data_IF_905833921173
#
_entry.id   IF_905833921173
#
_cell.length_a   1.000
_cell.length_b   1.000
_cell.length_c   1.000
_cell.angle_alpha   90.00
_cell.angle_beta   90.00
_cell.angle_gamma   90.00
#
_symmetry.space_group_name_H-M   'P 1'
#
loop_
_entity.id
_entity.type
_entity.pdbx_description
1 polymer ?
#
# COMPACT_ATOMS: atom_id res chain seq x y z
N UNK A 1 26.74 6.49 14.37
CA UNK A 1 25.98 5.09 14.29
C UNK A 1 24.81 5.16 13.76
N UNK A 2 24.50 4.74 12.40
CA UNK A 2 23.07 4.68 12.03
C UNK A 2 21.95 4.79 12.34
N UNK A 3 21.27 5.74 13.04
CA UNK A 3 19.92 5.08 13.78
C UNK A 3 18.62 4.32 13.11
N UNK A 4 18.98 3.21 13.13
CA UNK A 4 18.04 1.83 12.60
C UNK A 4 17.71 1.12 13.74
N UNK A 5 16.44 0.60 13.50
CA UNK A 5 15.96 -0.63 14.02
C UNK A 5 15.83 -1.70 12.95
N UNK A 6 16.31 -3.02 12.59
CA UNK A 6 16.31 -4.27 11.84
C UNK A 6 16.62 -5.17 12.49
N UNK A 7 16.13 -6.43 12.05
CA UNK A 7 16.10 -7.56 12.80
C UNK A 7 18.10 -8.73 12.23
N UNK A 8 18.75 -8.21 11.38
CA UNK A 8 20.04 -8.26 10.98
C UNK A 8 20.72 -7.70 10.11
N UNK A 9 21.84 -7.22 10.46
CA UNK A 9 22.54 -6.11 9.41
C UNK A 9 23.63 -7.00 8.16
N UNK A 10 23.76 -8.63 9.09
CA UNK A 10 24.23 -9.56 7.57
C UNK A 10 23.40 -9.67 6.85
N UNK A 11 22.07 -9.33 6.59
CA UNK A 11 21.25 -9.51 5.07
C UNK A 11 21.60 -8.24 4.41
N UNK A 12 22.31 -7.32 4.75
CA UNK A 12 22.75 -6.25 3.95
C UNK A 12 22.94 -6.55 2.39
N UNK A 13 24.30 -7.51 2.25
CA UNK A 13 24.56 -7.58 0.94
C UNK A 13 23.69 -8.79 -0.21
N UNK A 14 22.72 -9.74 0.92
CA UNK A 14 22.06 -10.50 -0.26
C UNK A 14 20.53 -9.21 -0.65
N UNK A 15 20.30 -8.50 0.35
CA UNK A 15 19.48 -6.98 -0.16
C UNK A 15 20.03 -6.37 -1.05
N UNK A 16 21.52 -6.06 -1.09
CA UNK A 16 22.22 -5.15 -2.31
C UNK A 16 22.04 -5.63 -3.83
N UNK A 17 21.95 -7.45 -3.49
CA UNK A 17 21.64 -8.15 -4.27
C UNK A 17 20.37 -7.88 -5.24
N UNK A 18 19.57 -8.08 -4.68
CA UNK A 18 18.22 -8.07 -4.78
C UNK A 18 17.85 -6.53 -5.52
N UNK A 19 18.28 -5.76 -4.82
CA UNK A 19 18.11 -3.98 -4.68
C UNK A 19 18.71 -4.19 -6.72
N UNK A 20 20.20 -4.00 -6.57
CA UNK A 20 20.52 -4.39 -8.00
C UNK A 20 19.59 -5.48 -9.75
N UNK A 21 19.17 -6.17 -9.05
CA UNK A 21 17.88 -6.60 -9.60
C UNK A 21 16.64 -6.36 -9.94
N UNK A 22 16.33 -5.52 -9.08
CA UNK A 22 15.42 -4.70 -8.66
C UNK A 22 15.43 -3.15 -9.91
N UNK A 23 16.30 -2.92 -9.70
CA UNK A 23 16.31 -1.41 -10.48
C UNK A 23 16.48 -1.48 -12.13
N UNK A 24 16.97 -2.72 -12.39
CA UNK A 24 16.72 -3.18 -13.58
C UNK A 24 15.46 -3.34 -13.96
N UNK A 25 14.13 -3.60 -13.37
CA UNK A 25 13.24 -3.52 -13.28
C UNK A 25 12.34 -2.72 -13.12
N UNK A 26 13.04 -1.29 -12.84
CA UNK A 26 12.78 -0.39 -12.05
C UNK A 26 12.88 0.98 -12.99
N UNK A 27 12.44 1.07 -14.48
CA UNK A 27 12.79 2.18 -15.70
C UNK A 27 12.50 3.62 -14.69
N UNK A 28 11.41 3.85 -14.28
CA UNK A 28 10.80 4.91 -13.97
C UNK A 28 12.13 5.96 -12.96
N UNK A 29 12.07 5.43 -12.17
CA UNK A 29 12.77 5.77 -11.09
C UNK A 29 14.21 5.60 -11.47
N UNK A 30 15.14 4.63 -11.92
CA UNK A 30 16.01 5.31 -12.57
C UNK A 30 16.18 6.12 -13.70
N UNK A 31 15.15 6.18 -14.30
CA UNK A 31 15.09 7.69 -15.56
C UNK A 31 14.98 8.94 -14.66
N UNK A 32 14.22 9.17 -13.42
CA UNK A 32 14.24 9.82 -12.67
C UNK A 32 15.41 10.34 -11.82
N UNK A 33 16.14 9.50 -11.44
CA UNK A 33 17.65 9.54 -10.55
C UNK A 33 18.46 9.97 -11.95
N UNK A 34 18.41 9.64 -13.33
CA UNK A 34 19.30 10.51 -14.33
C UNK A 34 18.52 11.54 -14.86
N UNK A 35 17.42 12.31 -14.54
CA UNK A 35 16.75 13.09 -15.27
C UNK A 35 17.00 14.47 -13.78
N UNK A 36 17.16 13.88 -12.78
CA UNK A 36 16.99 15.26 -11.61
C UNK A 36 18.20 15.15 -10.32
N UNK A 37 18.86 13.62 -10.62
CA UNK A 37 20.26 13.44 -9.32
C UNK A 37 21.39 14.28 -9.23
N UNK A 38 21.61 15.40 -10.93
CA UNK A 38 22.53 16.52 -10.22
C UNK A 38 21.44 17.88 -9.82
N UNK A 39 19.87 17.96 -10.28
CA UNK A 39 19.24 19.18 -9.66
C UNK A 39 18.72 18.90 -8.20
N UNK A 40 19.19 17.96 -7.68
CA UNK A 40 18.68 17.51 -6.37
C UNK A 40 17.07 18.47 -5.73
N UNK A 41 15.76 18.17 -6.45
CA UNK A 41 14.92 19.02 -6.17
C UNK A 41 14.18 18.86 -5.28
N UNK A 42 14.58 18.31 -4.05
CA UNK A 42 14.23 17.48 -2.85
C UNK A 42 15.22 18.37 -1.87
N UNK A 43 16.33 18.63 -2.22
CA UNK A 43 17.07 19.71 -1.51
C UNK A 43 16.21 20.05 -0.25
N UNK A 44 16.37 19.78 0.57
CA UNK A 44 16.04 20.52 2.32
C UNK A 44 15.21 19.75 2.50
N UNK A 45 13.86 18.82 1.61
CA UNK A 45 12.70 17.89 2.10
C UNK A 45 13.44 16.95 3.14
N UNK A 46 12.89 16.76 4.22
CA UNK A 46 12.50 15.55 5.29
C UNK A 46 11.85 14.73 5.37
N UNK A 47 12.06 13.67 4.61
CA UNK A 47 10.85 12.94 4.21
C UNK A 47 10.42 12.09 5.26
N UNK A 48 9.20 11.67 6.42
CA UNK A 48 9.10 10.78 6.97
C UNK A 48 8.14 9.62 6.00
N UNK A 49 8.48 8.60 5.53
CA UNK A 49 8.18 7.68 4.65
C UNK A 49 7.63 6.61 5.78
N UNK A 50 6.19 5.97 5.79
CA UNK A 50 5.24 4.86 6.06
C UNK A 50 5.22 4.02 5.18
N UNK A 51 5.81 3.07 4.47
CA UNK A 51 5.49 2.14 3.41
C UNK A 51 6.26 1.13 3.23
N UNK A 52 5.58 -0.25 3.23
CA UNK A 52 6.18 -1.78 3.00
C UNK A 52 7.40 -1.87 2.84
N UNK A 53 8.69 -1.68 3.99
CA UNK A 53 9.90 -2.16 3.47
C UNK A 53 10.26 -3.37 2.64
N UNK A 54 10.04 -3.63 1.49
CA UNK A 54 10.41 -4.07 0.36
C UNK A 54 11.77 -3.65 -0.11
N UNK A 55 12.12 -4.85 -1.33
CA UNK A 55 13.08 -4.66 -1.98
C UNK A 55 12.56 -3.10 -2.90
N UNK A 56 11.68 -3.42 -3.80
CA UNK A 56 11.15 -2.05 -4.45
C UNK A 56 11.11 -0.50 -3.42
N UNK A 57 10.49 -0.79 -2.19
CA UNK A 57 11.04 0.41 -1.36
C UNK A 57 12.26 1.19 -1.20
N UNK A 58 13.05 -0.24 -1.08
CA UNK A 58 14.76 0.40 -0.81
C UNK A 58 14.62 1.57 -2.34
N UNK A 59 14.27 0.51 -3.29
CA UNK A 59 14.76 1.79 -4.51
C UNK A 59 14.34 2.91 -4.57
N UNK A 60 12.70 2.72 -4.23
CA UNK A 60 12.28 4.06 -3.88
C UNK A 60 13.03 5.35 -2.95
N UNK A 61 13.20 4.64 -1.35
CA UNK A 61 14.30 5.47 -0.79
C UNK A 61 15.40 5.58 -1.72
N UNK A 62 16.43 5.02 -2.00
CA UNK A 62 17.21 5.33 -2.28
C UNK A 62 17.23 6.73 -3.66
N UNK A 63 16.43 6.63 -4.13
CA UNK A 63 15.81 7.55 -5.06
C UNK A 63 15.20 9.11 -4.71
N UNK A 64 14.77 9.18 -3.75
CA UNK A 64 14.55 10.16 -2.71
C UNK A 64 15.89 10.44 -2.58
N UNK A 65 16.65 9.37 -2.00
CA UNK A 65 18.20 10.34 -1.44
C UNK A 65 18.60 10.67 -2.38
N UNK A 66 18.88 10.32 -3.52
CA UNK A 66 19.73 10.42 -4.50
C UNK A 66 18.84 12.19 -5.04
N UNK A 67 17.87 12.12 -5.31
CA UNK A 67 17.29 13.55 -5.50
C UNK A 67 17.16 14.67 -4.15
N UNK A 68 18.21 14.23 -3.11
CA UNK A 68 18.31 15.60 -1.94
C UNK A 68 17.65 15.17 -0.68
N UNK A 69 16.51 14.44 -0.43
CA UNK A 69 16.08 14.10 0.66
C UNK A 69 16.57 13.67 1.43
N UNK A 70 16.49 13.99 2.84
CA UNK A 70 16.64 13.64 4.15
C UNK A 70 15.44 12.28 4.45
N UNK A 71 15.53 11.17 4.50
CA UNK A 71 14.54 10.12 4.52
C UNK A 71 15.12 9.44 6.15
N UNK A 72 13.67 9.10 6.63
CA UNK A 72 13.89 8.18 7.84
C UNK A 72 12.31 7.06 7.14
N UNK A 73 12.38 6.14 7.36
CA UNK A 73 11.46 5.10 6.82
C UNK A 73 11.01 4.20 8.29
N UNK A 74 9.76 3.94 8.20
CA UNK A 74 8.88 2.49 8.73
C UNK A 74 7.99 2.17 7.79
N UNK A 75 8.05 0.50 7.86
CA UNK A 75 6.80 -0.36 6.96
C UNK A 75 5.94 0.28 8.06
N UNK A 76 4.10 0.07 6.72
CA UNK A 76 2.87 0.18 6.87
C UNK A 76 2.65 -0.99 7.57
N UNK A 77 3.03 -2.05 7.86
CA UNK A 77 2.40 -3.09 7.93
C UNK A 77 3.53 -4.25 8.79
N UNK A 78 2.77 -4.91 9.56
CA UNK A 78 3.85 -6.23 10.78
C UNK A 78 4.06 -7.08 9.94
N UNK A 79 3.75 -7.41 9.02
CA UNK A 79 4.32 -8.43 8.11
C UNK A 79 5.00 -8.55 6.81
N UNK A 80 5.30 -7.41 6.48
CA UNK A 80 5.40 -6.93 5.15
C UNK A 80 6.58 -6.38 4.37
N UNK A 81 7.64 -6.72 5.92
CA UNK A 81 8.52 -5.99 5.71
C UNK A 81 9.76 -7.40 5.44
N UNK A 82 10.79 -6.86 4.14
CA UNK A 82 11.47 -7.95 3.61
C UNK A 82 12.87 -7.44 4.77
N UNK A 83 13.06 -7.92 5.76
CA UNK A 83 14.62 -7.70 6.62
C UNK A 83 15.66 -8.03 6.10
N UNK A 84 16.37 -7.93 4.64
CA UNK A 84 17.12 -8.31 3.95
C UNK A 84 16.95 -6.79 3.30
N UNK A 85 16.08 -6.13 2.59
CA UNK A 85 15.66 -4.50 1.99
C UNK A 85 16.11 -3.83 3.49
N UNK A 86 15.31 -3.61 4.22
CA UNK A 86 15.64 -3.02 5.39
C UNK A 86 17.16 -2.89 5.87
N UNK A 87 18.03 -3.88 5.92
CA UNK A 87 19.34 -4.08 6.65
C UNK A 87 20.15 -3.52 5.21
N UNK A 88 20.04 -3.38 3.95
CA UNK A 88 20.81 -3.20 2.70
C UNK A 88 20.29 -1.40 3.05
N UNK A 89 19.28 -1.19 3.17
CA UNK A 89 19.12 0.78 3.77
C UNK A 89 19.72 1.36 4.57
N UNK A 90 19.69 0.03 5.40
CA UNK A 90 20.48 0.64 7.36
C UNK A 90 22.09 0.63 6.96
N UNK A 91 22.37 -0.46 6.22
CA UNK A 91 23.82 -0.63 5.57
C UNK A 91 24.21 0.50 4.72
N UNK A 92 23.44 1.46 3.32
CA UNK A 92 23.89 2.42 3.12
C UNK A 92 23.42 3.69 3.87
N UNK A 93 23.52 3.83 4.95
CA UNK A 93 23.67 4.74 6.13
C UNK A 93 21.85 6.07 6.14
N UNK A 94 20.94 5.24 5.84
CA UNK A 94 19.67 5.82 5.50
C UNK A 94 18.95 5.26 7.28
N UNK A 95 18.48 6.32 7.86
CA UNK A 95 17.69 5.31 8.90
C UNK A 95 16.25 5.15 8.49
N UNK A 96 15.53 3.33 8.87
CA UNK A 96 15.01 2.84 9.07
C UNK A 96 14.65 2.07 9.67
N UNK A 97 13.13 1.47 10.21
CA UNK A 97 12.63 0.83 11.64
C UNK A 97 11.86 -0.22 11.18
N UNK A 98 11.97 -1.21 10.75
CA UNK A 98 11.05 -2.30 10.79
C UNK A 98 11.90 -3.87 10.38
N UNK A 99 11.19 -4.29 11.00
CA UNK A 99 11.07 -6.04 11.46
C UNK A 99 9.90 -6.73 11.25
N UNK A 100 10.15 -8.19 9.91
CA UNK A 100 9.13 -8.40 10.01
C UNK A 100 8.40 -9.17 10.72
N UNK A 101 7.00 -9.14 11.62
CA UNK A 101 6.60 -9.61 12.38
C UNK A 101 6.73 -8.71 13.84
N UNK A 102 7.16 -7.55 13.34
CA UNK A 102 6.88 -6.66 14.46
C UNK A 102 5.61 -6.26 15.48
N UNK A 103 5.78 -6.24 16.52
CA UNK A 103 4.21 -6.14 17.39
C UNK A 103 3.54 -5.26 17.09
N UNK A 104 2.37 -4.89 17.56
CA UNK A 104 1.74 -3.24 17.34
C UNK A 104 2.22 -1.98 17.97
N UNK A 105 2.88 -2.25 19.54
CA UNK A 105 3.41 -1.55 20.24
C UNK A 105 4.97 -0.87 19.45
N UNK A 106 5.76 -1.66 18.94
CA UNK A 106 6.44 -1.62 17.92
C UNK A 106 6.77 -1.21 16.31
N UNK A 107 5.32 -1.69 15.93
CA UNK A 107 5.12 -0.48 14.53
C UNK A 107 4.76 0.80 14.92
N UNK A 108 3.94 1.41 16.43
CA UNK A 108 4.00 2.65 16.94
C UNK A 108 4.86 3.49 17.17
N UNK A 109 5.97 2.49 17.46
CA UNK A 109 7.08 2.95 18.02
C UNK A 109 7.87 3.57 17.04
N UNK A 110 8.40 3.21 16.11
CA UNK A 110 9.14 2.88 14.66
C UNK A 110 8.56 4.13 13.70
N UNK A 111 6.90 4.04 13.83
CA UNK A 111 5.94 5.35 13.23
C UNK A 111 6.28 6.56 14.08
N UNK A 112 6.90 6.48 14.85
CA UNK A 112 7.19 7.87 15.79
C UNK A 112 8.92 8.31 15.23
N UNK A 113 9.69 7.12 15.20
CA UNK A 113 10.81 7.41 14.66
C UNK A 113 11.07 8.41 13.53
N UNK A 114 10.28 7.79 12.41
CA UNK A 114 10.46 8.56 11.27
C UNK A 114 10.69 9.72 11.03
N UNK A 115 9.61 10.40 12.48
CA UNK A 115 9.92 12.06 12.47
C UNK A 115 10.82 12.67 13.69
N UNK A 116 11.74 11.81 13.44
CA UNK A 116 12.93 12.33 14.59
C UNK A 116 14.24 13.03 13.61
N UNK A 117 14.20 13.50 12.75
CA UNK A 117 15.59 14.23 12.06
C UNK A 117 16.27 15.41 13.55
N UNK A 118 17.77 14.94 13.26
CA UNK A 118 18.22 15.89 13.35
C UNK A 118 18.68 17.25 13.22
N UNK A 119 18.29 17.65 12.46
CA UNK A 119 17.86 18.97 11.61
C UNK A 119 16.36 19.88 11.65
N UNK A 120 15.54 19.04 12.52
CA UNK A 120 14.30 19.90 12.86
C UNK A 120 13.32 18.83 12.48
N UNK A 121 11.97 19.09 12.54
CA UNK A 121 11.10 18.44 12.21
C UNK A 121 10.52 17.68 11.29
N UNK A 122 10.10 16.28 10.49
CA UNK A 122 9.81 16.31 9.25
C UNK A 122 9.00 17.05 8.79
N UNK A 123 8.70 17.44 7.43
CA UNK A 123 8.18 18.41 6.66
C UNK A 123 7.64 18.13 5.48
N UNK A 124 7.82 16.67 5.41
CA UNK A 124 7.09 16.26 4.15
C UNK A 124 6.78 14.66 4.84
N UNK A 125 5.10 14.09 4.22
CA UNK A 125 4.98 12.44 4.47
C UNK A 125 5.30 12.18 3.42
N UNK A 126 5.54 10.46 3.19
CA UNK A 126 4.98 9.67 2.34
C UNK A 126 4.14 8.23 2.79
N UNK A 127 3.09 8.55 2.61
CA UNK A 127 2.69 7.48 3.39
C UNK A 127 1.57 6.17 2.52
N UNK A 128 1.07 5.43 3.36
CA UNK A 128 0.99 4.40 2.65
C UNK A 128 -0.48 3.75 3.50
N UNK A 129 -1.76 3.93 3.97
CA UNK A 129 -2.88 3.89 4.80
C UNK A 129 -2.93 5.15 5.65
N UNK A 130 -2.42 5.65 5.55
CA UNK A 130 -2.57 7.31 6.06
C UNK A 130 -2.04 6.83 7.93
N UNK A 131 -1.44 6.12 8.48
CA UNK A 131 -1.07 5.77 10.06
C UNK A 131 -0.35 6.66 10.08
N UNK A 132 0.86 7.60 9.71
CA UNK A 132 1.78 8.11 9.62
C UNK A 132 1.29 9.57 10.00
N UNK A 133 0.10 9.89 9.10
CA UNK A 133 0.05 11.29 8.87
C UNK A 133 -1.25 10.80 9.99
N UNK A 134 -1.64 10.08 10.32
CA UNK A 134 -3.21 10.04 11.60
C UNK A 134 -2.46 10.32 12.75
N UNK A 135 -1.53 9.67 12.59
CA UNK A 135 -0.20 9.77 14.33
C UNK A 135 0.09 11.44 14.56
N UNK A 136 0.16 11.83 13.49
CA UNK A 136 0.90 13.44 13.65
C UNK A 136 -0.63 14.37 14.05
N UNK A 137 -1.73 14.39 13.12
CA UNK A 137 -2.46 14.92 13.14
C UNK A 137 -3.86 14.65 15.02
N UNK A 138 -3.66 13.33 14.88
CA UNK A 138 -4.67 13.14 16.21
C UNK A 138 -3.71 13.19 17.49
N UNK A 139 -2.39 13.26 17.39
CA UNK A 139 -1.74 13.55 18.78
C UNK A 139 -1.84 15.05 19.20
N UNK A 140 -1.89 15.67 17.88
CA UNK A 140 -1.66 17.31 17.51
C UNK A 140 -3.14 17.77 18.26
N UNK A 141 -4.04 17.22 18.26
CA UNK A 141 -5.48 17.35 18.25
C UNK A 141 -5.57 17.22 20.01
N UNK A 142 -4.65 16.23 20.38
CA UNK A 142 -4.67 15.71 22.04
C UNK A 142 -4.01 16.62 22.39
N UNK A 143 -3.17 17.25 21.76
CA UNK A 143 -2.18 18.44 22.71
C UNK A 143 -2.79 19.65 22.22
N UNK A 144 -3.43 19.52 21.73
CA UNK A 144 -4.71 21.13 22.09
C UNK A 144 -5.84 20.98 22.85
N UNK A 145 -5.67 19.43 23.54
CA UNK A 145 -7.18 19.26 24.60
C UNK A 145 -8.26 18.66 24.13
N UNK A 146 -7.70 17.95 23.14
CA UNK A 146 -9.16 17.09 22.86
C UNK A 146 -8.63 15.65 23.59
N UNK A 147 -8.29 15.33 24.33
CA UNK A 147 -8.05 14.38 25.11
C UNK A 147 -8.85 13.03 25.19
N UNK A 148 -10.49 13.64 24.94
CA UNK A 148 -11.05 12.47 25.09
C UNK A 148 -11.07 11.78 24.15
N UNK A 149 -10.37 12.01 22.81
CA UNK A 149 -10.15 11.00 21.25
C UNK A 149 -9.40 9.70 21.67
N UNK A 150 -7.94 9.23 23.03
CA UNK A 150 -7.44 8.95 22.93
C UNK A 150 -7.83 7.86 24.84
N UNK A 151 -8.90 8.32 24.98
CA UNK A 151 -9.34 7.72 25.95
C UNK A 151 -9.69 6.15 26.12
N UNK A 152 -10.61 5.42 25.24
CA UNK A 152 -11.29 4.62 25.15
C UNK A 152 -10.85 3.87 23.61
N UNK A 153 -9.88 2.66 23.63
CA UNK A 153 -9.52 2.08 22.47
C UNK A 153 -10.65 1.17 22.44
N UNK A 154 -10.70 1.07 20.83
CA UNK A 154 -11.72 -0.06 20.81
C UNK A 154 -10.80 -0.90 19.79
N UNK A 155 -10.02 -1.01 19.77
CA UNK A 155 -9.06 -2.31 19.05
C UNK A 155 -7.64 -2.44 19.88
N UNK A 156 -6.73 -3.18 19.68
CA UNK A 156 -5.10 -3.48 19.68
C UNK A 156 -4.63 -2.66 19.32
N UNK A 157 -4.96 -2.45 18.12
CA UNK A 157 -3.85 -1.48 16.81
C UNK A 157 -4.25 0.17 17.80
N UNK A 158 -5.29 0.24 18.01
CA UNK A 158 -5.86 1.74 18.91
C UNK A 158 -4.99 2.24 20.14
N UNK A 159 -5.27 0.51 20.92
CA UNK A 159 -4.43 1.02 21.93
C UNK A 159 -3.29 1.14 21.89
N UNK A 160 -2.24 0.51 21.34
CA UNK A 160 -0.81 0.19 20.75
C UNK A 160 -0.81 2.10 20.41
N UNK A 161 -1.33 2.82 19.47
CA UNK A 161 -1.86 4.20 18.94
C UNK A 161 -1.56 4.88 20.09
N UNK A 162 -2.61 4.97 21.00
CA UNK A 162 -2.92 5.84 22.16
C UNK A 162 -1.78 5.52 23.00
N UNK A 163 -1.15 4.74 23.67
CA UNK A 163 -0.18 4.49 24.56
C UNK A 163 0.75 5.22 23.78
N UNK A 164 1.26 5.16 22.48
CA UNK A 164 2.36 5.93 21.72
C UNK A 164 1.88 7.44 22.14
N UNK A 165 1.50 7.90 22.04
CA UNK A 165 0.71 9.18 21.58
C UNK A 165 1.31 10.17 22.75
N UNK A 166 0.37 9.20 24.35
CA UNK A 166 0.90 9.64 25.63
C UNK A 166 1.97 9.34 25.92
N UNK A 167 2.47 8.49 25.58
CA UNK A 167 4.32 8.21 25.81
C UNK A 167 4.95 9.68 25.39
N UNK A 168 4.75 9.50 23.80
CA UNK A 168 5.46 11.27 23.34
C UNK A 168 5.00 12.21 23.63
N UNK A 169 3.40 12.54 24.74
CA UNK A 169 3.53 13.76 24.82
C UNK A 169 3.88 14.12 26.00
N UNK A 170 4.04 12.43 26.64
CA UNK A 170 4.72 13.00 28.18
C UNK A 170 6.46 13.21 28.03
N UNK A 171 7.06 12.77 27.08
CA UNK A 171 8.40 13.38 27.14
C UNK A 171 8.64 14.37 26.37
N UNK A 172 7.79 15.24 25.49
CA UNK A 172 8.18 16.34 24.43
C UNK A 172 6.65 16.82 24.58
N UNK A 173 5.93 17.61 25.37
CA UNK A 173 4.98 18.03 24.89
C UNK A 173 5.15 19.80 24.14
N UNK A 174 4.18 19.30 23.14
CA UNK A 174 4.50 20.47 21.92
C UNK A 174 4.91 20.19 20.72
N UNK A 175 5.36 18.33 20.84
CA UNK A 175 6.08 18.09 19.47
C UNK A 175 5.19 17.82 18.90
N UNK A 176 4.36 17.48 18.93
CA UNK A 176 3.06 17.29 17.95
C UNK A 176 2.54 18.14 17.00
N UNK A 177 2.04 19.35 17.69
CA UNK A 177 2.07 20.42 16.92
C UNK A 177 3.21 21.41 16.26
N UNK A 178 4.18 20.91 16.56
CA UNK A 178 5.03 21.54 15.97
C UNK A 178 5.21 20.42 14.65
N UNK A 179 5.45 19.50 14.89
CA UNK A 179 5.51 18.23 13.39
C UNK A 179 4.38 18.95 12.72
N UNK A 180 2.84 18.98 13.09
CA UNK A 180 1.73 19.52 12.10
C UNK A 180 2.15 20.36 11.24
N UNK A 181 2.68 21.80 12.46
CA UNK A 181 2.83 23.03 11.55
C UNK A 181 4.00 23.28 10.57
N UNK A 182 4.73 22.16 10.78
CA UNK A 182 6.41 22.03 9.96
C UNK A 182 6.13 21.19 8.32
N UNK A 183 5.14 20.27 8.67
CA UNK A 183 4.40 19.67 7.08
C UNK A 183 4.08 20.46 6.06
N UNK A 184 4.41 20.27 4.76
CA UNK A 184 4.50 21.30 3.76
C UNK A 184 3.79 19.95 3.11
N UNK A 185 3.12 18.95 2.99
CA UNK A 185 2.31 17.73 2.09
C UNK A 185 2.48 16.77 2.21
N UNK A 186 1.86 15.55 1.85
CA UNK A 186 1.78 14.03 2.14
C UNK A 186 1.28 13.58 0.29
N UNK A 187 1.81 12.71 0.19
CA UNK A 187 1.62 11.84 -0.54
C UNK A 187 1.15 10.49 -0.56
N UNK A 188 0.13 10.41 -0.37
CA UNK A 188 -0.71 8.89 -0.23
C UNK A 188 -0.61 7.61 -1.02
N UNK A 189 -0.42 6.58 -0.30
CA UNK A 189 -0.43 5.39 -1.76
C UNK A 189 -1.54 4.19 -2.09
N UNK A 190 -2.12 4.27 -1.00
CA UNK A 190 -3.46 3.50 -1.07
C UNK A 190 -4.92 4.09 -0.90
N UNK A 191 -5.89 3.27 -1.48
CA UNK A 191 -7.54 3.70 -1.14
C UNK A 191 -7.69 3.81 -0.25
N UNK A 192 -7.45 2.88 1.04
CA UNK A 192 -7.74 3.50 2.52
C UNK A 192 -7.31 4.57 3.05
N UNK A 193 -5.98 4.91 2.70
CA UNK A 193 -5.18 6.14 3.16
C UNK A 193 -5.66 7.28 2.71
N UNK A 194 -6.17 7.19 1.39
CA UNK A 194 -6.71 8.46 0.16
C UNK A 194 -8.41 8.91 1.62
N UNK A 195 -9.73 7.62 1.67
CA UNK A 195 -10.32 7.67 2.20
C UNK A 195 -9.85 8.83 3.71
N UNK A 196 -9.42 8.28 4.56
CA UNK A 196 -8.83 8.86 5.58
C UNK A 196 -8.76 10.57 5.23
N UNK A 197 -7.90 10.63 4.53
CA UNK A 197 -7.53 11.96 3.79
C UNK A 197 -8.73 12.88 3.36
N UNK A 198 -9.57 12.28 2.86
CA UNK A 198 -10.99 12.98 2.45
C UNK A 198 -12.08 13.12 3.19
N UNK A 199 -11.79 12.42 4.36
CA UNK A 199 -12.66 12.47 6.08
C UNK A 199 -12.04 13.51 6.36
N UNK A 200 -10.71 13.39 6.96
CA UNK A 200 -9.79 14.70 7.05
C UNK A 200 -10.55 16.34 6.94
N UNK A 201 -10.00 16.13 5.37
CA UNK A 201 -10.35 17.34 4.63
C UNK A 201 -11.48 17.99 4.77
N UNK A 202 -12.67 16.90 4.73
CA UNK A 202 -14.36 17.31 5.12
C UNK A 202 -14.86 17.49 6.27
N UNK A 203 -14.12 17.58 7.06
CA UNK A 203 -14.43 17.69 8.79
C UNK A 203 -13.17 19.32 8.75
N UNK A 204 -12.66 19.41 7.96
CA UNK A 204 -11.66 20.78 8.05
C UNK A 204 -10.30 20.27 8.91
N UNK A 205 -10.10 19.15 9.34
CA UNK A 205 -9.14 18.79 9.66
C UNK A 205 -7.75 17.93 9.18
N UNK A 206 -7.07 18.29 7.63
CA UNK A 206 -6.33 18.48 6.97
C UNK A 206 -5.53 20.05 6.85
N UNK A 207 -4.97 19.90 7.43
CA UNK A 207 -3.83 21.43 7.29
C UNK A 207 -3.04 21.79 6.48
N UNK A 208 -2.71 20.42 5.55
CA UNK A 208 -1.79 20.81 4.72
C UNK A 208 -2.18 20.10 3.28
N UNK A 209 -1.55 20.44 2.40
CA UNK A 209 -2.05 19.52 0.78
C UNK A 209 -1.66 18.08 0.85
N UNK A 210 -2.72 17.39 0.40
CA UNK A 210 -1.91 15.79 0.11
C UNK A 210 -2.27 15.38 -1.58
N UNK A 211 -1.30 14.55 -1.74
CA UNK A 211 -1.37 13.39 -3.22
C UNK A 211 -2.11 12.86 -3.26
N UNK A 212 -3.32 12.29 -4.24
CA UNK A 212 -3.88 10.77 -3.91
C UNK A 212 -2.95 10.12 -5.15
N UNK A 213 -2.08 9.66 -4.52
CA UNK A 213 -1.37 8.82 -5.91
C UNK A 213 -1.90 7.14 -6.50
N UNK A 214 -2.60 7.31 -5.48
CA UNK A 214 -3.87 6.00 -5.60
C UNK A 214 -4.36 5.99 -6.62
N UNK A 215 -5.25 7.40 -7.31
CA UNK A 215 -5.89 7.66 -8.46
C UNK A 215 -5.29 7.56 -9.42
N UNK A 216 -3.94 7.87 -9.35
CA UNK A 216 -3.66 7.84 -11.17
C UNK A 216 -3.40 7.06 -11.42
N UNK A 217 -3.80 7.26 -12.91
CA UNK A 217 -3.63 6.36 -13.43
C UNK A 217 -2.80 5.16 -13.79
N UNK A 218 -1.58 5.44 -13.59
CA UNK A 218 -0.41 4.96 -13.94
C UNK A 218 -0.02 3.84 -12.92
N UNK A 219 -1.11 4.15 -11.27
CA UNK A 219 -0.86 3.46 -10.16
C UNK A 219 -2.30 2.91 -10.40
N UNK A 220 -3.17 3.00 -10.30
CA UNK A 220 -4.87 2.62 -9.72
C UNK A 220 -4.72 1.51 -10.56
N UNK A 221 -4.64 2.10 -12.08
CA UNK A 221 -5.00 0.55 -13.32
C UNK A 221 -3.85 -0.25 -13.76
N UNK A 222 -2.59 0.20 -12.76
CA UNK A 222 -1.30 -0.75 -12.68
C UNK A 222 -1.12 -1.79 -11.49
N UNK A 223 -0.90 -1.32 -10.69
CA UNK A 223 -0.10 -1.35 -9.28
C UNK A 223 -1.85 -2.38 -8.64
N UNK A 224 -3.14 -1.38 -8.69
CA UNK A 224 -4.35 -2.43 -8.06
C UNK A 224 -4.57 -3.92 -8.87
N UNK A 225 -4.45 -3.49 -10.30
CA UNK A 225 -4.80 -4.18 -11.18
C UNK A 225 -3.77 -5.66 -11.33
N UNK A 226 -2.67 -5.21 -12.16
CA UNK A 226 -1.72 -5.99 -12.82
C UNK A 226 -0.70 -6.24 -11.62
N UNK A 227 -0.11 -5.52 -10.07
CA UNK A 227 0.33 -6.16 -9.15
C UNK A 227 -0.31 -7.29 -8.45
N UNK A 228 -1.71 -7.34 -8.46
CA UNK A 228 -2.45 -7.95 -7.59
C UNK A 228 -2.52 -9.32 -8.65
N UNK A 229 -2.52 -9.13 -9.89
CA UNK A 229 -2.66 -10.34 -11.12
C UNK A 229 -1.88 -11.16 -10.74
N UNK A 230 -0.01 -10.50 -10.66
CA UNK A 230 0.78 -11.22 -10.74
C UNK A 230 1.44 -11.74 -9.00
N UNK A 231 0.86 -11.02 -8.14
CA UNK A 231 1.15 -11.59 -6.63
C UNK A 231 0.19 -12.18 -5.74
N UNK A 232 -1.40 -12.18 -6.32
CA UNK A 232 -2.17 -13.53 -5.28
C UNK A 232 -2.07 -14.67 -5.37
N UNK A 233 -1.66 -15.12 -6.59
CA UNK A 233 -1.51 -16.39 -6.69
C UNK A 233 -0.04 -16.95 -5.90
N UNK A 234 1.06 -16.20 -6.29
CA UNK A 234 2.26 -16.51 -5.36
C UNK A 234 2.05 -16.70 -4.58
N UNK A 235 1.30 -16.04 -3.31
CA UNK A 235 1.11 -15.94 -2.44
C UNK A 235 0.29 -16.76 -1.84
N UNK A 236 -0.84 -17.24 -2.53
CA UNK A 236 -1.53 -18.71 -2.26
C UNK A 236 -0.54 -19.92 -2.33
N UNK A 237 0.21 -20.12 -3.65
CA UNK A 237 1.27 -20.94 -3.44
C UNK A 237 2.16 -21.32 -2.71
N UNK A 238 2.93 -20.01 -2.15
CA UNK A 238 4.06 -20.00 -1.22
C UNK A 238 3.49 -20.51 -0.42
N UNK A 239 2.42 -20.27 0.48
CA UNK A 239 1.43 -20.19 1.69
C UNK A 239 0.94 -22.03 2.14
N UNK A 240 0.47 -22.46 0.65
CA UNK A 240 0.22 -23.84 0.89
C UNK A 240 0.46 -24.85 -0.33
N UNK A 241 1.13 -24.42 -0.98
CA UNK A 241 1.48 -25.08 -2.08
C UNK A 241 0.07 -26.04 -3.34
N UNK A 242 -0.73 -25.39 -2.88
CA UNK A 242 -1.76 -25.47 -3.71
C UNK A 242 -2.46 -25.46 -4.66
N UNK A 243 -2.29 -26.75 -5.43
CA UNK A 243 -3.02 -26.09 -7.17
C UNK A 243 -3.92 -25.02 -7.21
N UNK A 244 -3.70 -24.45 -8.05
CA UNK A 244 -5.08 -23.70 -8.29
C UNK A 244 -6.20 -24.10 -9.67
N UNK A 245 -5.46 -24.93 -10.43
CA UNK A 245 -6.17 -25.51 -11.74
C UNK A 245 -7.68 -26.47 -10.81
N UNK A 246 -8.41 -26.13 -11.08
CA UNK A 246 -10.25 -27.33 -11.00
C UNK A 246 -10.43 -26.67 -10.12
N UNK A 247 -9.99 -25.95 -9.28
CA UNK A 247 -10.50 -25.42 -7.56
C UNK A 247 -11.50 -24.18 -8.03
N UNK A 248 -12.47 -24.32 -7.34
CA UNK A 248 -13.62 -23.06 -6.97
C UNK A 248 -13.14 -22.21 -6.41
N UNK A 249 -12.81 -20.92 -6.86
CA UNK A 249 -12.28 -19.84 -6.15
C UNK A 249 -13.45 -18.37 -5.95
N UNK A 250 -13.46 -17.68 -5.07
CA UNK A 250 -14.48 -17.12 -4.71
C UNK A 250 -13.76 -15.42 -4.09
N UNK A 251 -14.01 -13.96 -5.42
CA UNK A 251 -13.22 -12.74 -5.47
C UNK A 251 -14.50 -12.16 -4.55
N UNK A 252 -14.24 -11.59 -3.59
CA UNK A 252 -15.42 -10.79 -3.41
C UNK A 252 -14.96 -9.17 -3.70
N UNK A 253 -15.59 -8.88 -4.43
CA UNK A 253 -15.24 -7.00 -4.87
C UNK A 253 -14.70 -7.67 -6.77
N UNK A 254 -15.10 -6.84 -7.32
CA UNK A 254 -14.76 -6.22 -8.85
C UNK A 254 -13.95 -4.81 -8.98
N UNK A 255 -13.50 -4.48 -8.03
CA UNK A 255 -12.85 -3.08 -8.33
C UNK A 255 -11.20 -3.40 -9.24
N UNK A 256 -10.39 -2.75 -9.08
CA UNK A 256 -9.15 -2.45 -9.74
C UNK A 256 -8.67 -3.78 -9.28
N UNK A 257 -8.41 -3.92 -7.75
CA UNK A 257 -7.80 -5.26 -7.31
C UNK A 257 -8.77 -6.54 -7.65
N UNK A 258 -9.86 -6.70 -7.30
CA UNK A 258 -10.72 -7.67 -7.40
C UNK A 258 -10.41 -7.96 -9.03
N UNK A 259 -10.50 -7.31 -10.10
CA UNK A 259 -10.34 -7.81 -11.68
C UNK A 259 -9.00 -8.19 -11.81
N UNK A 260 -7.90 -8.01 -10.94
CA UNK A 260 -6.18 -8.26 -11.04
C UNK A 260 -6.69 -9.80 -10.15
N UNK A 261 -7.07 -9.86 -9.07
CA UNK A 261 -7.31 -11.14 -8.65
C UNK A 261 -8.38 -12.26 -9.27
N UNK A 262 -9.08 -11.99 -9.71
CA UNK A 262 -10.06 -12.98 -10.44
C UNK A 262 -9.25 -12.99 -12.32
N UNK A 263 -8.63 -12.24 -12.55
CA UNK A 263 -7.78 -12.59 -13.89
C UNK A 263 -6.75 -13.76 -13.28
N UNK A 264 -6.04 -13.30 -12.26
CA UNK A 264 -4.66 -14.06 -11.36
C UNK A 264 -5.04 -15.74 -11.36
N UNK A 265 -6.32 -15.78 -11.08
CA UNK A 265 -6.87 -17.40 -10.43
C UNK A 265 -7.33 -18.07 -11.40
N UNK A 266 -8.05 -17.22 -12.59
CA UNK A 266 -8.06 -17.92 -13.49
C UNK A 266 -7.39 -17.92 -14.78
N UNK A 267 -6.33 -17.26 -14.73
CA UNK A 267 -4.96 -18.30 -15.60
C UNK A 267 -4.55 -18.92 -14.52
N UNK A 268 -4.07 -19.23 -13.45
CA UNK A 268 -3.35 -20.76 -12.97
C UNK A 268 -4.84 -21.76 -13.42
N UNK A 269 -5.86 -21.72 -13.61
CA UNK A 269 -6.61 -22.61 -13.87
C UNK A 269 -8.06 -22.91 -13.17
N UNK A 270 -8.14 -21.81 -12.10
CA UNK A 270 -9.45 -21.97 -11.07
C UNK A 270 -10.87 -21.55 -12.02
N UNK A 271 -11.44 -21.95 -11.03
CA UNK A 271 -12.79 -21.81 -11.39
C UNK A 271 -13.65 -20.83 -10.84
N UNK A 272 -13.49 -19.53 -11.42
CA UNK A 272 -13.35 -18.17 -10.61
C UNK A 272 -14.85 -17.98 -10.47
N UNK A 273 -15.41 -17.04 -9.22
CA UNK A 273 -16.88 -16.78 -9.10
C UNK A 273 -16.29 -15.36 -8.24
N UNK A 274 -17.60 -14.29 -8.74
CA UNK A 274 -17.08 -12.81 -8.04
C UNK A 274 -18.33 -12.82 -7.36
N UNK A 275 -18.45 -12.17 -6.08
CA UNK A 275 -19.24 -11.18 -5.39
C UNK A 275 -19.11 -9.61 -5.69
N UNK A 276 -20.32 -9.30 -5.40
CA UNK A 276 -19.96 -7.50 -6.25
C UNK A 276 -21.45 -6.89 -5.19
N UNK A 277 -20.70 -5.97 -4.77
CA UNK A 277 -22.17 -4.80 -4.42
C UNK A 277 -22.53 -3.41 -5.57
N UNK A 278 -21.08 -3.03 -6.62
CA UNK A 278 -21.87 -2.11 -7.33
C UNK A 278 -22.63 -2.71 -8.59
N UNK A 279 -23.40 -2.41 -9.44
CA UNK A 279 -23.80 -2.86 -10.56
C UNK A 279 -22.72 -2.89 -12.03
N UNK A 280 -22.26 -1.38 -11.39
CA UNK A 280 -21.50 -1.39 -13.03
C UNK A 280 -20.49 -2.73 -12.98
N UNK A 281 -19.54 -3.09 -11.30
CA UNK A 281 -18.57 -3.83 -11.28
C UNK A 281 -19.38 -5.32 -11.99
N UNK A 282 -20.31 -5.47 -11.08
CA UNK A 282 -20.84 -6.96 -11.61
C UNK A 282 -21.26 -6.69 -12.76
N UNK A 283 -21.29 -6.25 -13.60
CA UNK A 283 -21.77 -6.08 -15.13
C UNK A 283 -20.34 -6.48 -15.86
N UNK A 284 -19.30 -5.47 -15.45
CA UNK A 284 -18.51 -5.80 -16.09
C UNK A 284 -17.58 -7.18 -15.76
N UNK A 285 -17.73 -7.45 -14.41
CA UNK A 285 -17.49 -8.70 -14.10
C UNK A 285 -17.97 -10.20 -15.09
N UNK A 286 -19.43 -9.71 -15.28
CA UNK A 286 -20.12 -10.54 -16.20
C UNK A 286 -19.69 -10.73 -17.16
N UNK A 287 -19.48 -9.61 -18.14
CA UNK A 287 -18.64 -9.47 -19.92
C UNK A 287 -17.70 -10.13 -19.44
N UNK A 288 -16.64 -10.34 -18.58
CA UNK A 288 -15.26 -10.96 -18.68
C UNK A 288 -15.64 -11.95 -18.23
N UNK A 289 -16.92 -12.74 -18.11
CA UNK A 289 -16.92 -14.06 -18.07
C UNK A 289 -17.21 -14.58 -16.80
N UNK A 290 -16.99 -13.87 -15.69
CA UNK A 290 -17.32 -14.42 -14.36
C UNK A 290 -18.89 -14.65 -14.26
N UNK A 291 -18.72 -15.69 -13.14
CA UNK A 291 -19.92 -15.80 -12.59
C UNK A 291 -20.22 -15.13 -11.78
N UNK A 292 -21.26 -14.23 -11.48
CA UNK A 292 -21.15 -13.31 -10.14
C UNK A 292 -22.55 -13.54 -9.44
N UNK A 293 -22.28 -14.47 -8.16
CA UNK A 293 -22.95 -14.81 -7.08
C UNK A 293 -23.13 -14.57 -5.74
N UNK A 294 -23.97 -14.73 -5.09
CA UNK A 294 -23.84 -14.32 -3.20
C UNK A 294 -23.56 -15.04 -2.70
N UNK A 295 -22.30 -14.63 -1.60
CA UNK A 295 -21.12 -15.19 -1.18
C UNK A 295 -21.69 -16.70 -0.33
N UNK A 296 -23.10 -16.12 0.23
CA UNK A 296 -24.02 -17.55 0.89
C UNK A 296 -23.96 -18.81 0.18
N UNK A 297 -24.27 -18.60 -1.77
CA UNK A 297 -24.78 -19.40 -2.54
C UNK A 297 -23.59 -20.53 -3.00
N UNK A 298 -22.76 -20.13 -2.38
CA UNK A 298 -21.08 -20.80 -3.04
C UNK A 298 -19.92 -21.38 -1.93
N UNK A 299 -20.49 -20.82 -0.53
CA UNK A 299 -19.63 -20.72 0.03
C UNK A 299 -19.63 -22.42 0.82
N UNK A 300 -20.08 -22.99 0.72
CA UNK A 300 -20.04 -24.62 1.34
C UNK A 300 -19.47 -25.28 -0.19
N UNK A 301 -19.40 -24.84 -1.10
CA UNK A 301 -18.73 -25.33 -2.00
C UNK A 301 -17.55 -25.04 -2.66
N UNK A 302 -17.07 -23.59 -2.81
CA UNK A 302 -15.74 -23.25 -3.00
C UNK A 302 -14.50 -23.57 -2.23
N UNK A 303 -13.42 -23.69 -2.57
CA UNK A 303 -12.25 -23.82 -2.30
C UNK A 303 -11.29 -22.97 -1.60
N UNK A 304 -11.18 -21.92 -2.10
CA UNK A 304 -10.45 -20.49 -1.70
C UNK A 304 -11.57 -18.99 -2.12
N UNK A 305 -11.29 -18.34 -1.09
CA UNK A 305 -11.91 -17.28 -0.28
C UNK A 305 -11.01 -15.91 -0.55
N UNK A 306 -11.31 -15.00 -1.30
CA UNK A 306 -10.16 -13.81 -1.19
C UNK A 306 -11.04 -12.53 -0.87
N UNK A 307 -10.58 -11.61 -0.35
CA UNK A 307 -11.35 -10.32 -0.09
C UNK A 307 -10.73 -9.07 -0.90
N UNK A 308 -11.15 -8.21 -1.38
CA UNK A 308 -10.98 -7.35 -1.98
C UNK A 308 -11.37 -6.19 -2.04
N UNK A 309 -12.05 -5.89 -1.22
CA UNK A 309 -12.92 -4.44 -1.20
C UNK A 309 -12.72 -3.40 -0.25
N UNK A 310 -11.82 -3.38 0.63
CA UNK A 310 -11.53 -2.72 1.43
C UNK A 310 -12.77 -1.94 1.96
N UNK A 311 -13.52 -3.10 2.33
CA UNK A 311 -14.72 -2.98 3.51
C UNK A 311 -14.65 -3.62 4.14
N UNK A 312 -15.24 -3.95 5.55
CA UNK A 312 -15.15 -4.79 6.84
C UNK A 312 -16.36 -5.62 6.92
N UNK A 313 -16.19 -6.90 7.44
CA UNK A 313 -16.96 -8.06 7.97
C UNK A 313 -17.51 -8.79 6.47
N UNK A 314 -16.71 -8.50 5.36
CA UNK A 314 -16.97 -9.26 4.34
C UNK A 314 -17.03 -10.64 3.78
N UNK A 315 -15.92 -11.21 4.69
CA UNK A 315 -16.30 -12.76 5.25
C UNK A 315 -16.24 -12.74 6.79
N UNK A 316 -17.51 -13.25 7.44
CA UNK A 316 -17.80 -13.02 8.73
C UNK A 316 -18.14 -14.26 9.08
N UNK A 317 -17.95 -14.87 10.24
CA UNK A 317 -18.00 -16.05 11.09
C UNK A 317 -19.10 -17.25 11.11
N UNK A 318 -20.00 -16.93 10.04
CA UNK A 318 -21.63 -17.71 9.47
C UNK A 318 -21.18 -17.87 8.21
N UNK A 319 -19.87 -17.27 7.72
CA UNK A 319 -19.90 -18.12 6.42
C UNK A 319 -18.45 -19.05 6.54
N UNK A 320 -17.69 -18.11 7.71
CA UNK A 320 -16.66 -19.21 7.97
C UNK A 320 -16.92 -20.90 8.29
N UNK A 321 -18.12 -20.94 9.53
CA UNK A 321 -18.92 -22.21 9.76
C UNK A 321 -19.62 -23.00 8.31
N UNK A 322 -19.81 -22.21 7.36
CA UNK A 322 -20.42 -22.86 6.31
C UNK A 322 -19.15 -23.77 5.48
N UNK A 323 -17.97 -22.80 5.48
CA UNK A 323 -16.91 -23.36 4.43
C UNK A 323 -16.73 -24.69 4.21
N UNK A 324 -16.05 -25.32 3.24
CA UNK A 324 -15.70 -26.80 2.86
C UNK A 324 -14.41 -27.00 4.50
N UNK A 325 -14.23 -28.22 4.81
CA UNK A 325 -13.10 -28.45 5.87
C UNK A 325 -11.67 -27.80 4.83
N UNK A 326 -10.44 -27.53 5.16
CA UNK A 326 -9.47 -27.24 4.52
C UNK A 326 -9.75 -25.67 3.28
N UNK A 327 -10.97 -25.06 3.35
CA UNK A 327 -10.92 -23.97 2.56
C UNK A 327 -9.63 -22.97 2.68
N UNK A 328 -9.55 -22.36 2.21
CA UNK A 328 -7.82 -20.94 1.92
C UNK A 328 -9.02 -19.97 1.98
N UNK A 329 -8.68 -19.17 3.15
CA UNK A 329 -9.50 -17.67 3.31
C UNK A 329 -8.45 -16.68 3.52
N UNK A 330 -8.21 -15.83 2.56
CA UNK A 330 -7.27 -14.83 2.59
C UNK A 330 -7.56 -13.27 2.45
N UNK A 331 -6.93 -12.20 2.59
CA UNK A 331 -7.49 -11.05 1.89
C UNK A 331 -6.37 -10.42 1.36
N UNK A 332 -6.51 -9.81 0.30
CA UNK A 332 -5.29 -8.90 -0.57
C UNK A 332 -6.04 -7.26 -0.69
N UNK A 333 -7.01 -6.60 0.38
CA UNK A 333 -6.65 -5.38 0.72
C UNK A 333 -6.29 -4.98 1.67
N UNK A 334 -5.74 -3.76 1.87
CA UNK A 334 -5.10 -2.96 2.77
C UNK A 334 -4.92 -3.46 4.29
N UNK A 335 -5.90 -3.47 4.89
CA UNK A 335 -6.47 -3.63 6.51
C UNK A 335 -6.88 -5.29 6.40
N UNK A 336 -6.90 -5.68 7.71
CA UNK A 336 -7.23 -6.76 8.05
C UNK A 336 -8.66 -7.20 8.59
N UNK A 337 -9.76 -6.50 8.51
CA UNK A 337 -10.91 -5.95 8.85
C UNK A 337 -12.03 -6.76 7.81
N UNK A 338 -11.51 -7.29 6.38
CA UNK A 338 -12.79 -7.22 5.78
C UNK A 338 -12.88 -9.11 5.89
N UNK A 339 -12.11 -9.70 6.45
CA UNK A 339 -12.14 -11.06 7.61
C UNK A 339 -12.33 -10.72 8.98
N UNK A 340 -13.84 -11.48 9.30
CA UNK A 340 -14.25 -11.20 10.82
C UNK A 340 -13.28 -12.22 12.05
N UNK A 341 -11.80 -11.68 11.50
CA UNK A 341 -10.58 -12.28 12.38
C UNK A 341 -10.91 -12.72 13.46
N UNK A 342 -11.50 -11.24 14.71
CA UNK A 342 -11.72 -11.11 15.95
C UNK A 342 -13.12 -12.25 16.50
N UNK A 343 -13.80 -12.90 15.77
CA UNK A 343 -14.56 -13.48 16.03
C UNK A 343 -13.98 -14.89 15.99
N UNK A 344 -12.49 -15.01 15.50
CA UNK A 344 -11.98 -16.82 15.53
C UNK A 344 -10.94 -16.39 16.96
N UNK A 345 -10.84 -15.74 17.66
CA UNK A 345 -10.08 -15.16 18.95
C UNK A 345 -10.01 -16.61 19.93
N UNK A 346 -11.78 -17.25 19.75
CA UNK A 346 -12.13 -18.15 20.77
C UNK A 346 -11.54 -19.73 20.61
N UNK A 347 -11.78 -19.76 19.22
CA UNK A 347 -11.42 -21.02 18.09
C UNK A 347 -10.10 -21.66 18.14
N UNK A 348 -9.72 -22.63 18.13
CA UNK A 348 -8.44 -23.98 18.29
C UNK A 348 -7.59 -23.01 17.06
N UNK A 349 -6.64 -22.33 17.54
CA UNK A 349 -5.51 -21.57 15.88
C UNK A 349 -4.38 -23.24 16.06
N UNK A 350 -4.03 -23.47 15.22
CA UNK A 350 -2.97 -24.56 14.59
C UNK A 350 -2.03 -23.42 13.85
N UNK A 351 -0.34 -23.04 14.29
CA UNK A 351 -0.04 -22.22 13.38
C UNK A 351 0.57 -23.26 12.37
N UNK A 352 0.79 -23.22 11.36
CA UNK A 352 1.24 -24.27 10.81
C UNK A 352 2.67 -23.97 9.87
N UNK A 353 2.88 -22.75 9.76
CA UNK A 353 4.20 -21.74 9.39
C UNK A 353 3.93 -20.62 9.45
N UNK A 354 4.78 -19.62 9.08
CA UNK A 354 4.76 -18.68 9.25
C UNK A 354 3.65 -17.67 8.46
N UNK A 355 2.75 -17.03 8.89
CA UNK A 355 1.72 -16.73 8.27
C UNK A 355 0.47 -17.74 7.45
N UNK A 356 0.54 -18.64 8.16
CA UNK A 356 -0.08 -19.98 8.13
C UNK A 356 -0.84 -20.56 8.98
N UNK A 357 -2.11 -20.02 9.02
CA UNK A 357 -2.81 -20.97 10.75
C UNK A 357 -4.11 -21.49 10.02
N UNK A 358 -4.10 -22.61 11.04
CA UNK A 358 -5.01 -23.61 10.61
C UNK A 358 -6.20 -23.39 11.81
N UNK A 359 -7.57 -23.03 11.70
CA UNK A 359 -8.67 -22.75 12.59
C UNK A 359 -9.67 -23.80 12.44
N UNK A 360 -9.83 -24.30 13.37
CA UNK A 360 -10.87 -25.43 14.18
C UNK A 360 -11.98 -24.56 14.00
N UNK A 361 -13.04 -25.02 13.27
CA UNK A 361 -14.56 -24.43 13.87
C UNK A 361 -15.43 -25.24 14.64
N UNK A 362 -16.53 -24.69 15.06
CA UNK A 362 -17.50 -25.47 15.61
C UNK A 362 -18.11 -26.74 15.11
N UNK A 363 -18.37 -26.14 13.81
CA UNK A 363 -18.63 -27.62 12.91
C UNK A 363 -18.13 -28.94 12.55
N UNK A 364 -16.64 -28.40 12.61
CA UNK A 364 -15.91 -29.81 12.92
C UNK A 364 -15.24 -29.32 11.64
N UNK A 365 -15.55 -28.47 10.91
CA UNK A 365 -14.67 -27.63 9.46
C UNK A 365 -13.17 -27.58 10.17
N UNK A 366 -12.69 -27.48 9.05
CA UNK A 366 -11.34 -26.40 9.15
C UNK A 366 -10.84 -25.37 8.34
N UNK A 367 -10.42 -24.41 8.36
CA UNK A 367 -10.26 -23.38 7.52
C UNK A 367 -8.80 -23.34 7.45
N UNK A 368 -8.31 -22.87 6.41
CA UNK A 368 -6.08 -22.04 6.27
C UNK A 368 -7.38 -20.42 6.16
N UNK A 369 -6.46 -19.90 7.56
CA UNK A 369 -6.35 -18.14 7.14
C UNK A 369 -4.78 -17.98 6.80
N UNK A 370 -4.64 -17.46 5.72
CA UNK A 370 -3.58 -16.90 5.14
C UNK A 370 -3.44 -15.28 5.66
N UNK A 371 -2.10 -14.64 6.67
CA UNK A 371 -1.70 -13.91 7.25
C UNK A 371 -2.44 -13.11 7.98
N UNK A 372 -3.33 -14.04 8.97
CA UNK A 372 -4.02 -13.17 10.04
C UNK A 372 -4.86 -12.42 9.37
N UNK A 373 -5.68 -12.58 8.35
CA UNK A 373 -6.73 -11.74 7.36
C UNK A 373 -5.95 -10.45 7.04
N UNK A 374 -4.49 -10.08 7.45
CA UNK A 374 -3.64 -9.08 6.31
C UNK A 374 -3.70 -9.44 4.60
N UNK A 375 -2.40 -8.39 4.03
CA UNK A 375 -2.07 -8.70 2.93
C UNK A 375 -1.48 -10.35 2.49
N UNK A 376 -2.28 -11.15 2.08
CA UNK A 376 -1.68 -12.47 2.03
C UNK A 376 0.01 -12.42 0.79
N UNK A 377 -0.50 -11.51 0.32
CA UNK A 377 0.95 -11.51 -0.86
C UNK A 377 2.44 -10.83 -0.35
N UNK A 378 2.11 -10.08 0.59
CA UNK A 378 3.03 -9.60 1.10
C UNK A 378 3.55 -10.51 2.73
N UNK A 379 2.16 -10.74 3.67
CA UNK A 379 2.81 -11.50 4.47
C UNK A 379 2.89 -13.14 4.09
N UNK A 380 2.55 -13.85 2.93
CA UNK A 380 2.94 -15.10 2.28
C UNK A 380 3.72 -15.03 1.19
N UNK A 381 4.43 -14.06 0.57
CA UNK A 381 4.93 -13.69 0.16
C UNK A 381 5.97 -12.33 -0.35
N UNK A 382 6.03 -11.64 -1.46
CA UNK A 382 7.44 -10.55 -1.62
C UNK A 382 6.32 -9.33 -2.25
N UNK A 383 5.05 -9.36 -2.19
CA UNK A 383 4.17 -8.37 -2.76
C UNK A 383 4.22 -8.34 -4.02
N UNK A 384 3.97 -6.81 -4.32
CA UNK A 384 3.74 -6.87 -6.16
C UNK A 384 5.30 -6.15 -7.07
N UNK A 385 5.48 -7.25 -8.36
CA UNK A 385 6.61 -7.36 -8.70
C UNK A 385 7.11 -5.46 -9.00
N UNK A 386 8.70 -5.85 -9.18
CA UNK A 386 9.36 -4.46 -9.46
C UNK A 386 8.71 -3.71 -10.36
N UNK A 387 8.65 -3.80 -11.68
CA UNK A 387 7.70 -3.50 -12.69
C UNK A 387 6.69 -2.49 -12.13
N UNK A 388 5.69 -2.93 -11.61
CA UNK A 388 4.91 -2.31 -11.41
C UNK A 388 4.88 -1.42 -10.29
N UNK A 389 5.55 -1.55 -9.46
CA UNK A 389 5.91 -0.71 -8.14
C UNK A 389 6.43 0.59 -8.88
N UNK A 390 7.97 0.28 -10.20
CA UNK A 390 8.12 1.29 -10.62
C UNK A 390 7.19 2.40 -10.88
N UNK A 391 5.69 1.72 -11.68
CA UNK A 391 4.78 3.01 -12.10
C UNK A 391 4.57 3.53 -10.67
N UNK A 392 3.82 3.00 -9.84
CA UNK A 392 4.00 3.64 -8.37
C UNK A 392 4.32 4.37 -7.55
N UNK A 393 5.81 4.18 -7.76
CA UNK A 393 6.45 4.91 -7.10
C UNK A 393 7.54 5.97 -7.58
N UNK A 394 7.36 5.74 -9.04
CA UNK A 394 7.44 6.96 -9.88
C UNK A 394 6.70 8.18 -9.54
N UNK A 395 5.46 7.49 -9.66
CA UNK A 395 4.26 8.54 -9.05
C UNK A 395 4.70 9.39 -7.92
N UNK A 396 4.75 8.85 -6.51
CA UNK A 396 5.21 9.18 -5.15
C UNK A 396 6.54 10.21 -5.64
N UNK A 397 7.21 9.73 -6.29
CA UNK A 397 8.67 10.75 -6.66
C UNK A 397 8.52 11.96 -6.65
N UNK A 398 7.21 12.05 -7.97
CA UNK A 398 6.61 13.35 -9.07
C UNK A 398 5.88 13.70 -7.96
N UNK A 399 5.20 12.90 -7.20
CA UNK A 399 4.16 13.70 -5.88
C UNK A 399 5.02 14.51 -4.57
N UNK A 400 5.97 13.86 -4.40
CA UNK A 400 6.62 14.31 -3.33
C UNK A 400 7.65 15.76 -4.20
N UNK A 401 8.34 15.59 -5.44
CA UNK A 401 9.08 17.27 -5.96
C UNK A 401 7.56 18.17 -6.33
N UNK A 402 6.42 17.60 -6.72
CA UNK A 402 5.06 18.71 -6.77
C UNK A 402 4.83 19.50 -5.69
N UNK A 403 4.66 18.63 -4.32
CA UNK A 403 4.26 19.18 -2.81
C UNK A 403 5.88 20.06 -2.64
N UNK A 404 6.87 19.46 -2.76
CA UNK A 404 8.03 20.37 -2.44
C UNK A 404 8.28 21.48 -2.86
N UNK A 405 8.42 21.63 -4.39
CA UNK A 405 8.61 22.75 -5.12
C UNK A 405 7.66 24.31 -5.26
N UNK A 406 6.34 23.11 -5.80
CA UNK A 406 5.28 24.09 -5.64
C UNK A 406 3.97 24.14 -4.64
N UNK A 407 4.40 23.27 -3.52
CA UNK A 407 3.55 23.26 -2.40
C UNK A 407 2.53 24.80 -2.25
N UNK A 408 2.99 25.83 -2.21
CA UNK A 408 2.76 26.91 -1.93
C UNK A 408 1.49 27.37 -2.97
N UNK A 409 1.35 26.64 -4.41
CA UNK A 409 0.45 27.14 -5.80
C UNK A 409 -1.20 26.18 -4.96
N UNK A 410 -0.59 25.19 -3.73
CA UNK A 410 -1.55 24.14 -3.11
C UNK A 410 -2.57 24.97 -1.76
N UNK A 411 -3.68 24.42 -1.75
CA UNK A 411 -4.64 24.87 -1.01
C UNK A 411 -4.61 23.86 0.58
N UNK A 412 -4.63 23.60 1.75
CA UNK A 412 -5.00 22.39 2.08
C UNK A 412 -6.60 21.65 1.08
N UNK A 413 -5.96 20.64 1.25
CA UNK A 413 -6.85 19.67 0.41
C UNK A 413 -6.52 18.25 -0.04
N UNK A 414 -7.24 17.25 -0.62
CA UNK A 414 -6.93 16.51 -1.39
C UNK A 414 -7.00 16.39 -3.60
N UNK A 415 -5.90 16.28 -3.96
CA UNK A 415 -5.31 16.03 -4.86
C UNK A 415 -4.61 15.35 -5.91
N UNK A 416 -5.38 15.13 -6.82
CA UNK A 416 -4.74 13.89 -7.83
C UNK A 416 -3.39 14.84 -8.53
N UNK A 417 -2.12 13.71 -8.70
CA UNK A 417 -1.33 14.13 -9.45
C UNK A 417 -1.44 14.36 -11.25
N UNK A 418 -1.11 16.17 -11.71
CA UNK A 418 -1.37 16.73 -12.40
C UNK A 418 -1.23 15.77 -13.90
N UNK A 419 -2.49 15.62 -15.02
CA UNK A 419 -2.07 14.18 -16.16
C UNK A 419 -1.29 14.14 -16.94
N UNK A 420 -0.41 15.45 -16.83
CA UNK A 420 1.21 15.56 -17.63
C UNK A 420 1.96 14.63 -16.64
N UNK A 421 1.90 14.40 -15.91
CA UNK A 421 3.29 13.65 -15.00
C UNK A 421 2.98 12.52 -15.16
N UNK A 422 1.54 12.24 -14.52
CA UNK A 422 1.05 10.84 -14.90
C UNK A 422 1.10 10.20 -16.52
N UNK A 423 0.89 11.20 -17.80
CA UNK A 423 1.60 10.39 -18.78
C UNK A 423 3.08 10.22 -18.88
N UNK A 424 3.69 11.42 -18.20
CA UNK A 424 5.28 11.10 -17.94
C UNK A 424 5.48 9.50 -17.47
N UNK A 425 4.89 8.95 -16.12
CA UNK A 425 5.46 7.73 -15.67
C UNK A 425 4.73 6.76 -16.68
N UNK A 426 3.85 6.47 -17.53
CA UNK A 426 3.87 5.65 -18.51
C UNK A 426 5.08 5.98 -19.57
N UNK A 427 5.10 7.02 -19.79
CA UNK A 427 6.35 7.31 -21.11
C UNK A 427 7.76 6.74 -20.27
N UNK A 428 8.20 6.94 -19.31
CA UNK A 428 9.24 6.12 -18.84
C UNK A 428 9.26 5.05 -18.82
N UNK A 429 8.32 4.10 -18.77
CA UNK A 429 8.30 2.74 -18.46
C UNK A 429 8.30 2.09 -20.35
N UNK A 430 7.65 2.58 -21.22
CA UNK A 430 7.63 2.25 -22.36
C UNK A 430 8.58 1.63 -23.30
N UNK A 431 9.54 2.38 -23.33
CA UNK A 431 10.89 1.55 -23.63
C UNK A 431 11.80 0.51 -23.14
N UNK A 432 11.16 0.08 -21.89
CA UNK A 432 11.75 -1.19 -20.91
C UNK A 432 11.05 -2.35 -21.57
N UNK A 433 10.09 -2.01 -22.34
CA UNK A 433 9.35 -3.04 -22.93
C UNK A 433 9.05 -2.90 -24.16
N UNK A 434 9.52 -2.08 -25.00
CA UNK A 434 10.17 -1.94 -26.69
C UNK A 434 8.71 -1.40 -27.11
N UNK A 435 8.27 -1.28 -26.06
CA UNK A 435 6.86 -0.06 -26.99
C UNK A 435 7.29 1.24 -27.94
N UNK A 436 6.53 1.24 -28.54
CA UNK A 436 6.44 2.21 -29.53
C UNK A 436 5.10 3.37 -30.31
N UNK A 437 4.97 4.36 -29.37
CA UNK A 437 3.98 5.34 -29.92
C UNK A 437 3.82 5.61 -31.64
N UNK A 438 2.50 5.53 -31.45
CA UNK A 438 2.58 6.08 -33.00
C UNK A 438 2.19 8.28 -32.21
N UNK A 439 2.62 8.65 -33.29
CA UNK A 439 3.07 10.10 -33.25
C UNK A 439 1.90 10.37 -34.19
N UNK A 440 1.01 11.82 -33.84
CA UNK A 440 -0.25 12.80 -33.88
C UNK A 440 0.61 13.45 -35.23
N UNK A 441 -0.24 13.76 -36.30
CA UNK A 441 0.15 14.98 -36.76
C UNK A 441 -0.14 16.49 -36.39
N UNK A 442 0.53 17.48 -37.07
CA UNK A 442 -0.69 18.36 -36.28
C UNK A 442 -2.23 18.56 -36.57
N UNK A 443 -2.69 18.31 -37.36
CA UNK A 443 -4.14 18.02 -38.17
C UNK A 443 -5.06 16.95 -37.45
N UNK A 444 -4.32 15.78 -37.42
CA UNK A 444 -4.59 15.06 -36.28
C UNK A 444 -4.88 15.74 -34.49
N UNK A 445 -3.77 16.10 -33.98
CA UNK A 445 -3.59 16.68 -32.64
C UNK A 445 -4.86 17.73 -33.17
N UNK A 446 -4.79 19.01 -33.71
CA UNK A 446 -6.00 19.82 -33.61
C UNK A 446 -7.68 19.20 -34.04
N UNK A 447 -7.87 18.21 -34.76
CA UNK A 447 -8.69 17.77 -34.92
C UNK A 447 -9.44 17.56 -33.82
N UNK A 448 -8.98 16.41 -33.12
CA UNK A 448 -8.74 16.14 -31.18
C UNK A 448 -8.56 17.41 -30.33
N UNK A 449 -8.34 18.29 -30.37
CA UNK A 449 -8.59 19.35 -29.37
C UNK A 449 -6.90 18.70 -28.36
N UNK A 450 -6.29 18.36 -28.92
CA UNK A 450 -4.98 18.09 -28.02
C UNK A 450 -3.48 18.87 -28.80
N UNK A 451 -2.67 18.38 -28.25
CA UNK A 451 -0.95 18.38 -28.85
C UNK A 451 -0.81 17.43 -28.60
N UNK A 452 0.35 17.27 -30.41
CA UNK A 452 1.40 16.32 -30.77
C UNK A 452 1.60 15.59 -29.94
N UNK A 453 2.78 15.97 -28.61
CA UNK A 453 2.78 15.29 -27.27
C UNK A 453 2.04 15.11 -26.14
N UNK A 454 0.68 15.50 -26.34
CA UNK A 454 -0.16 14.83 -25.08
C UNK A 454 -0.09 16.40 -24.29
N UNK A 455 -1.32 16.45 -22.92
CA UNK A 455 -1.73 15.46 -22.69
C UNK A 455 -2.70 14.74 -23.77
N UNK A 456 -3.28 13.44 -24.06
CA UNK A 456 -4.23 12.99 -24.80
C UNK A 456 -5.61 12.97 -24.21
N UNK A 457 -5.47 13.19 -23.23
CA UNK A 457 -7.11 12.89 -22.48
C UNK A 457 -6.95 14.03 -21.11
N UNK A 458 -8.17 14.58 -20.62
CA UNK A 458 -8.42 15.71 -20.14
C UNK A 458 -8.15 14.96 -18.32
N UNK A 459 -7.83 16.27 -17.71
CA UNK A 459 -7.80 16.00 -16.43
C UNK A 459 -8.56 15.18 -15.74
N UNK A 460 -9.56 14.61 -15.85
CA UNK A 460 -11.07 14.06 -15.38
C UNK A 460 -11.14 12.24 -15.86
N UNK A 461 -10.82 12.38 -16.97
CA UNK A 461 -10.54 10.99 -17.33
C UNK A 461 -9.53 9.83 -16.76
N UNK A 462 -10.81 8.72 -16.48
CA UNK A 462 -9.84 7.76 -15.89
C UNK A 462 -10.03 6.56 -16.58
N UNK A 463 -9.43 6.53 -17.80
CA UNK A 463 -9.09 4.80 -18.68
C UNK A 463 -9.92 4.00 -18.08
#
# INVERSE_FOLDING_TARGET
>A
MTDHIIKDISLADYGRKELDIAETEMPGLMALRAEYGEAKPLAGARIAGSLHMTIQTAVLIETLVALGAEVRWASCNIFSTQDHAAAAIAAAGIPVFAIKGETLPEYWSYTDRIFQFDGGPANMILDDGGDATMYVLLGARVEAGETGLIEVPTSEEEEALFAQIKRRLAASPGWFTAQRDAIRGVSEETTTGVHRLYDLHKRGLLPFPAINVNDSVTKSKFDNKYGCKESLVDGIRRATDTMMAGKVAVVCGYGDVGKGSAASLRGAGARVKVTEVDPICALQAAMDGFEVVLLEDVVSTADIFVTTTGNRDVIRIEHMREMKDMAIVGNIGHFDNEIQVAALKNHKWTNVKDQVDLIEMPSGNRIILLSEGRLLNLGNATGHPSFVMSASFTNQVLAQIELWVRGDDYQPGVYILPKHLDEKVARLHLDRIGVKLTRLSAEQAAYIGVTPEGPFKPEHYRY
#
